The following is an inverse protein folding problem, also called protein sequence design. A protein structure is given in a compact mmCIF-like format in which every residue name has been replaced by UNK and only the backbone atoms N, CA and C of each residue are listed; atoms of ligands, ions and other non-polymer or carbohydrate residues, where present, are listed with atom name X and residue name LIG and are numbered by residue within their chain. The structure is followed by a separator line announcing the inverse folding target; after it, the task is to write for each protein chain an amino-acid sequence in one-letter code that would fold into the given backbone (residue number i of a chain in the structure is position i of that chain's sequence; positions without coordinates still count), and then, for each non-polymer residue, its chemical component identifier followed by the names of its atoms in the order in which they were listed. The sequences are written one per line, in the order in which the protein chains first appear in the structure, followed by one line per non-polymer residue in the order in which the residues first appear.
data_IF_641999644137
#
_entry.id   IF_641999644137
#
_cell.length_a   1.000
_cell.length_b   1.000
_cell.length_c   1.000
_cell.angle_alpha   90.00
_cell.angle_beta   90.00
_cell.angle_gamma   90.00
#
_symmetry.space_group_name_H-M   'P 1'
#
loop_
_entity.id
_entity.type
_entity.pdbx_description
1 polymer ?
#
# COMPACT_ATOMS: atom_id res chain seq x y z
N UNK A 1 -5.20 4.25 1.24
CA UNK A 1 -3.68 4.54 1.30
C UNK A 1 -3.43 5.43 0.20
N UNK A 2 -3.13 6.76 0.53
CA UNK A 2 -2.46 7.36 -0.93
C UNK A 2 -1.23 6.62 -1.42
N UNK A 3 0.00 5.89 -0.31
CA UNK A 3 1.11 5.71 -0.60
C UNK A 3 1.04 4.37 -1.71
N UNK A 4 0.18 3.52 -1.87
CA UNK A 4 -0.13 3.01 -2.90
C UNK A 4 -0.49 3.58 -4.46
N UNK A 5 -1.28 4.19 -4.48
CA UNK A 5 -1.45 5.21 -5.94
C UNK A 5 -0.36 6.30 -6.72
N UNK A 6 0.11 6.27 -5.54
CA UNK A 6 1.27 6.84 -5.41
C UNK A 6 2.41 6.41 -6.18
N UNK A 7 2.75 5.67 -5.36
CA UNK A 7 3.84 4.24 -6.19
C UNK A 7 3.36 3.71 -7.42
N UNK A 8 2.34 3.32 -7.55
CA UNK A 8 1.75 2.54 -8.69
C UNK A 8 1.56 3.54 -9.92
N UNK A 9 1.48 4.99 -9.43
CA UNK A 9 1.47 6.03 -10.55
C UNK A 9 2.74 6.38 -11.25
N UNK A 10 4.26 6.08 -10.18
CA UNK A 10 5.41 6.89 -10.75
C UNK A 10 5.67 5.40 -11.44
N UNK A 11 5.82 4.28 -10.64
CA UNK A 11 6.04 2.74 -11.41
C UNK A 11 5.46 2.82 -13.11
N UNK A 12 4.50 3.20 -13.21
CA UNK A 12 3.69 3.67 -14.68
C UNK A 12 4.18 4.26 -15.29
N UNK A 13 5.05 5.72 -14.93
CA UNK A 13 5.60 6.50 -15.49
C UNK A 13 6.97 6.13 -15.60
N UNK A 14 7.73 5.02 -15.10
CA UNK A 14 9.01 4.31 -15.28
C UNK A 14 10.00 5.09 -14.90
N UNK A 15 9.32 5.38 -13.42
CA UNK A 15 10.77 5.03 -12.00
C UNK A 15 10.93 4.14 -11.83
N UNK A 16 12.19 3.61 -11.41
CA UNK A 16 13.04 2.33 -10.75
C UNK A 16 12.83 2.71 -8.87
N UNK A 17 12.79 1.87 -8.34
CA UNK A 17 12.34 1.55 -7.06
C UNK A 17 12.94 2.74 -5.97
N UNK A 18 14.02 3.02 -5.85
CA UNK A 18 14.76 3.87 -5.30
C UNK A 18 14.23 5.44 -5.75
N UNK A 19 14.11 5.44 -7.10
CA UNK A 19 13.35 6.62 -7.41
C UNK A 19 11.66 7.31 -6.87
N UNK A 20 11.26 6.09 -6.65
CA UNK A 20 9.83 6.23 -6.35
C UNK A 20 10.29 6.41 -4.76
N UNK A 21 10.88 5.51 -4.44
CA UNK A 21 11.17 6.09 -2.67
C UNK A 21 11.67 7.37 -2.32
N UNK A 22 12.40 8.21 -3.22
CA UNK A 22 13.03 9.62 -2.80
C UNK A 22 12.36 10.13 -3.22
N UNK A 23 11.55 10.01 -4.04
CA UNK A 23 10.52 11.08 -4.10
C UNK A 23 9.50 11.22 -2.90
N UNK A 24 8.86 9.57 -2.65
CA UNK A 24 7.86 9.79 -1.74
C UNK A 24 8.34 10.21 -0.64
N UNK A 25 9.56 9.79 -0.06
CA UNK A 25 10.47 10.07 1.18
C UNK A 25 10.08 11.78 1.42
N UNK A 26 10.59 12.15 -0.07
CA UNK A 26 10.26 14.08 0.44
C UNK A 26 9.29 14.39 0.73
N UNK A 27 8.05 13.92 -0.44
CA UNK A 27 6.74 14.25 -0.40
C UNK A 27 5.76 13.97 1.10
N UNK A 28 6.43 13.07 1.89
CA UNK A 28 5.86 12.70 2.87
C UNK A 28 6.53 13.84 4.34
N UNK A 29 7.46 14.14 4.35
CA UNK A 29 8.22 15.47 4.79
C UNK A 29 7.39 16.65 4.53
N UNK A 30 6.88 16.75 3.19
CA UNK A 30 6.12 18.29 2.87
C UNK A 30 4.57 18.08 2.93
N UNK A 31 4.22 16.64 3.29
CA UNK A 31 2.22 16.80 3.18
C UNK A 31 2.20 15.86 4.19
N UNK A 32 3.12 14.71 4.51
CA UNK A 32 2.57 13.42 4.81
C UNK A 32 1.72 12.59 4.04
N UNK A 33 2.02 12.75 2.63
CA UNK A 33 1.39 11.97 1.66
C UNK A 33 -0.06 12.92 1.07
N UNK A 34 -0.28 13.72 1.95
CA UNK A 34 -2.02 14.20 1.82
C UNK A 34 -2.00 15.67 0.93
N UNK A 35 -2.56 15.08 -0.43
CA UNK A 35 -2.44 16.40 -1.48
C UNK A 35 -3.66 17.19 -0.59
N UNK A 36 -4.38 17.38 0.20
CA UNK A 36 -5.24 18.49 0.55
C UNK A 36 -4.14 18.92 1.78
N UNK A 37 -3.43 18.84 2.23
CA UNK A 37 -2.18 19.52 3.26
C UNK A 37 -2.37 21.10 3.10
N UNK A 38 -3.35 21.98 3.72
CA UNK A 38 -2.65 23.56 3.80
C UNK A 38 -1.53 23.52 4.86
N UNK A 39 -0.11 24.16 4.61
CA UNK A 39 0.48 24.30 5.44
C UNK A 39 -0.07 24.79 7.32
N UNK A 40 0.23 24.07 7.90
CA UNK A 40 -0.46 24.12 9.17
C UNK A 40 -0.12 25.75 10.04
N UNK A 41 0.90 26.47 10.24
CA UNK A 41 1.13 28.07 10.26
C UNK A 41 0.05 28.66 9.55
N UNK A 42 -0.56 28.61 8.35
CA UNK A 42 -1.19 29.11 7.53
C UNK A 42 -3.02 28.90 7.97
N UNK A 43 -3.41 27.74 8.58
CA UNK A 43 -4.66 26.92 8.91
C UNK A 43 -5.30 28.28 9.91
N UNK A 44 -4.60 28.77 10.85
CA UNK A 44 -5.01 29.99 11.96
C UNK A 44 -4.67 31.02 11.17
N UNK A 45 -3.87 31.81 10.54
CA UNK A 45 -4.05 32.76 9.81
C UNK A 45 -5.49 33.00 8.81
N UNK A 46 -5.71 31.76 8.14
CA UNK A 46 -7.07 31.69 7.20
C UNK A 46 -8.16 31.01 8.25
N UNK A 47 -8.08 30.99 9.44
CA UNK A 47 -9.23 30.25 9.68
C UNK A 47 -9.76 29.01 8.93
N UNK A 48 -8.78 28.03 8.26
CA UNK A 48 -9.49 27.37 7.32
C UNK A 48 -8.44 26.03 7.66
N UNK A 49 -9.04 24.95 7.72
CA UNK A 49 -8.52 23.28 7.80
C UNK A 49 -8.15 23.23 6.49
N UNK A 50 -7.71 21.64 6.26
CA UNK A 50 -7.31 21.08 5.29
C UNK A 50 -8.51 21.29 4.15
N UNK A 51 -9.44 20.35 4.43
CA UNK A 51 -10.88 20.29 3.73
C UNK A 51 -11.22 21.85 3.66
N UNK A 52 -11.63 22.72 5.04
CA UNK A 52 -11.93 23.94 4.71
C UNK A 52 -11.97 24.72 3.00
N UNK A 53 -9.94 24.93 3.14
CA UNK A 53 -9.86 25.48 2.21
C UNK A 53 -9.64 25.09 0.77
N UNK A 54 -9.58 23.52 0.80
CA UNK A 54 -9.70 23.04 -0.48
C UNK A 54 -11.26 23.20 -0.89
N UNK A 55 -12.44 22.98 0.10
CA UNK A 55 -13.94 23.69 -0.76
C UNK A 55 -14.15 25.05 -0.97
N UNK A 56 -13.40 25.74 -0.18
CA UNK A 56 -13.41 27.16 -0.79
C UNK A 56 -12.41 27.41 -1.92
N UNK A 57 -11.29 26.51 -2.40
CA UNK A 57 -10.73 26.91 -3.41
C UNK A 57 -12.04 26.64 -4.69
N UNK A 58 -12.00 25.29 -4.80
CA UNK A 58 -12.88 24.55 -5.60
C UNK A 58 -13.97 24.98 -6.00
N UNK A 59 -14.55 26.06 -4.78
CA UNK A 59 -15.45 26.43 -4.99
C UNK A 59 -15.87 28.39 -5.55
N UNK A 60 -14.70 28.34 -5.65
CA UNK A 60 -14.22 30.29 -5.71
C UNK A 60 -14.74 30.92 -4.16
N UNK A 61 -14.90 30.54 -3.61
CA UNK A 61 -15.58 31.57 -2.26
C UNK A 61 -13.79 31.92 -1.53
N UNK A 62 -12.78 31.26 -1.67
CA UNK A 62 -11.34 31.75 -1.53
C UNK A 62 -10.97 31.65 -3.14
N UNK A 63 -10.25 33.39 -3.21
CA UNK A 63 -9.71 33.46 -4.78
C UNK A 63 -8.31 33.74 -4.23
N UNK A 64 -7.75 33.95 -3.25
CA UNK A 64 -6.34 34.25 -3.05
C UNK A 64 -5.36 33.09 -2.67
N UNK A 65 -5.61 31.98 -3.41
CA UNK A 65 -4.80 30.85 -3.67
C UNK A 65 -3.69 30.90 -4.15
N UNK A 66 -3.22 32.02 -4.85
CA UNK A 66 -2.23 32.04 -5.65
C UNK A 66 -0.98 32.88 -4.69
N UNK A 67 -1.25 33.73 -3.81
CA UNK A 67 -0.65 34.98 -3.49
C UNK A 67 -0.85 34.71 -2.20
N UNK A 68 -1.02 34.01 -1.81
CA UNK A 68 -1.53 33.75 -0.22
C UNK A 68 -0.20 33.11 0.60
N UNK A 69 0.65 33.14 0.21
CA UNK A 69 1.75 32.48 0.44
C UNK A 69 2.04 31.12 1.52
N UNK A 70 0.99 30.27 1.45
CA UNK A 70 0.98 29.23 2.26
C UNK A 70 1.43 28.00 1.05
N UNK A 71 1.90 27.16 1.92
CA UNK A 71 2.23 25.51 0.99
C UNK A 71 0.95 24.84 1.11
N UNK A 72 1.05 24.23 -0.08
CA UNK A 72 -0.26 23.60 -0.55
C UNK A 72 0.10 22.26 -1.00
N UNK A 73 -0.99 21.23 -0.72
CA UNK A 73 -0.31 20.04 -1.16
C UNK A 73 0.91 19.11 -0.89
N UNK A 74 0.77 17.93 -2.36
CA UNK A 74 1.56 16.98 -1.94
C UNK A 74 3.03 17.20 -2.08
N UNK A 75 3.46 18.10 -2.91
CA UNK A 75 5.37 19.16 -2.65
C UNK A 75 4.99 20.33 -2.43
N UNK A 76 4.05 20.75 -1.15
CA UNK A 76 3.47 22.09 -0.25
C UNK A 76 4.22 23.33 -1.55
N UNK A 77 3.59 23.36 -2.60
CA UNK A 77 3.61 24.38 -3.74
C UNK A 77 3.22 25.49 -2.78
N UNK A 78 4.64 26.51 -2.72
CA UNK A 78 4.29 27.56 -2.06
C UNK A 78 4.66 28.61 -2.98
N UNK A 79 5.42 28.82 -3.95
CA UNK A 79 6.03 29.93 -4.96
C UNK A 79 4.82 29.79 -5.74
N UNK A 80 4.47 31.99 -6.21
CA UNK A 80 3.02 31.87 -6.43
C UNK A 80 3.24 31.63 -7.61
N UNK A 81 3.64 31.13 -8.29
CA UNK A 81 4.10 31.01 -9.82
C UNK A 81 3.65 29.26 -10.19
N UNK A 82 4.26 28.56 -8.60
CA UNK A 82 4.17 27.06 -8.94
C UNK A 82 2.42 26.98 -8.31
N UNK A 83 2.29 27.55 -7.68
CA UNK A 83 0.93 27.72 -7.35
C UNK A 83 -0.73 28.21 -8.49
N UNK A 84 0.09 29.18 -8.93
CA UNK A 84 -0.58 29.53 -10.50
C UNK A 84 -1.05 28.28 -11.58
N UNK A 85 0.51 27.80 -11.47
CA UNK A 85 0.35 26.49 -12.35
C UNK A 85 -0.49 25.33 -11.70
N UNK A 86 -0.46 25.02 -10.81
CA UNK A 86 -1.09 24.24 -9.86
C UNK A 86 -2.71 24.46 -10.06
N UNK A 87 -3.05 25.49 -9.99
CA UNK A 87 -4.52 25.63 -9.84
C UNK A 87 -5.09 26.02 -11.52
N UNK A 88 -4.20 26.30 -12.41
CA UNK A 88 -4.69 26.53 -13.76
C UNK A 88 -4.33 24.56 -14.57
N UNK A 89 -3.87 24.17 -13.95
CA UNK A 89 -3.81 22.79 -14.24
C UNK A 89 -5.16 21.62 -13.66
N UNK A 90 -5.80 22.47 -12.65
CA UNK A 90 -6.77 21.68 -11.33
C UNK A 90 -7.86 22.06 -12.49
N UNK A 91 -8.36 23.62 -12.77
CA UNK A 91 -9.15 23.67 -13.64
C UNK A 91 -9.26 23.84 -15.10
N UNK A 92 -7.92 23.19 -15.87
CA UNK A 92 -8.38 22.46 -16.68
C UNK A 92 -8.61 20.51 -17.15
N UNK A 93 -8.39 20.27 -16.19
CA UNK A 93 -8.51 19.20 -16.14
C UNK A 93 -9.71 18.83 -15.37
N UNK A 94 -10.89 20.03 -14.49
CA UNK A 94 -11.54 19.93 -14.33
C UNK A 94 -11.69 18.95 -13.25
N UNK A 95 -11.05 18.89 -12.12
CA UNK A 95 -10.63 18.29 -10.72
C UNK A 95 -10.77 19.22 -9.50
N UNK A 96 -11.05 18.53 -8.54
CA UNK A 96 -10.56 19.57 -7.13
C UNK A 96 -9.02 19.97 -6.84
N UNK A 97 -8.65 21.17 -6.41
CA UNK A 97 -7.48 21.54 -6.44
C UNK A 97 -6.35 20.10 -5.14
N UNK A 98 -7.65 19.79 -4.62
CA UNK A 98 -6.76 18.91 -3.73
C UNK A 98 -7.10 17.29 -4.53
N UNK A 99 -7.41 16.61 -5.31
CA UNK A 99 -7.44 15.17 -5.78
C UNK A 99 -5.85 14.58 -5.77
N UNK A 100 -6.08 13.81 -5.32
CA UNK A 100 -4.31 13.15 -5.68
C UNK A 100 -3.98 12.73 -7.34
N UNK A 101 -4.65 12.31 -7.93
CA UNK A 101 -4.70 12.06 -9.16
C UNK A 101 -4.03 12.79 -9.98
N UNK A 102 -4.86 14.41 -9.90
CA UNK A 102 -4.59 15.75 -10.35
C UNK A 102 -3.09 16.05 -9.95
N UNK A 103 -3.33 16.36 -8.60
CA UNK A 103 -1.96 16.24 -7.83
C UNK A 103 -0.49 15.56 -8.39
N UNK A 104 -0.62 14.57 -8.54
CA UNK A 104 0.47 13.70 -9.31
C UNK A 104 0.86 13.50 -10.97
N UNK A 105 -0.41 14.31 -11.43
CA UNK A 105 -0.28 14.53 -12.99
C UNK A 105 0.68 16.10 -13.10
N UNK A 106 0.19 16.73 -11.98
CA UNK A 106 0.58 18.02 -12.30
C UNK A 106 2.52 18.02 -11.60
N UNK A 107 2.48 17.14 -10.76
CA UNK A 107 3.96 17.01 -10.15
C UNK A 107 4.81 16.30 -10.99
N UNK A 108 4.42 15.32 -11.70
CA UNK A 108 5.19 14.50 -13.16
C UNK A 108 5.19 16.00 -14.11
N UNK A 109 4.63 16.68 -14.15
CA UNK A 109 4.49 17.49 -15.59
C UNK A 109 5.44 18.40 -15.24
N UNK A 110 5.49 19.04 -13.98
CA UNK A 110 7.00 19.73 -13.34
C UNK A 110 8.60 18.84 -13.64
N UNK A 111 8.37 18.33 -12.90
CA UNK A 111 9.51 16.79 -13.40
C UNK A 111 9.65 16.77 -14.66
N UNK A 112 8.80 16.47 -15.60
CA UNK A 112 9.38 16.35 -16.85
C UNK A 112 9.39 17.57 -17.58
N UNK A 113 9.34 18.20 -17.38
CA UNK A 113 9.01 19.78 -18.39
C UNK A 113 10.42 20.91 -17.56
N UNK A 114 10.13 21.33 -16.13
CA UNK A 114 10.65 22.22 -15.31
C UNK A 114 11.69 21.92 -14.70
N UNK A 115 12.17 20.47 -14.74
CA UNK A 115 13.00 19.37 -13.82
C UNK A 115 13.44 18.24 -14.57
N UNK A 116 14.22 18.27 -15.45
CA UNK A 116 14.67 17.19 -16.57
C UNK A 116 15.52 16.70 -15.78
N UNK A 117 16.71 17.54 -14.82
CA UNK A 117 17.37 16.64 -14.54
C UNK A 117 17.51 16.32 -13.06
N UNK A 118 16.24 16.51 -12.45
CA UNK A 118 15.82 15.43 -11.45
C UNK A 118 15.10 14.33 -11.65
N UNK A 119 14.17 14.63 -12.83
CA UNK A 119 13.52 12.85 -13.17
C UNK A 119 14.77 11.91 -13.60
N UNK A 120 15.72 12.19 -14.17
CA UNK A 120 16.57 11.77 -14.86
C UNK A 120 17.87 11.14 -13.71
N UNK A 121 17.96 11.30 -12.90
CA UNK A 121 18.19 10.88 -11.39
C UNK A 121 17.21 10.09 -10.90
N UNK A 122 16.04 10.73 -10.89
CA UNK A 122 14.94 9.52 -10.38
C UNK A 122 14.56 8.60 -10.88
N UNK A 123 15.22 8.41 -12.36
CA UNK A 123 14.77 7.16 -13.59
C UNK A 123 16.48 6.42 -12.91
N UNK A 124 17.65 6.79 -12.72
CA UNK A 124 18.78 5.98 -12.55
C UNK A 124 19.36 6.28 -11.32
N UNK A 125 19.01 6.26 -10.42
CA UNK A 125 19.11 6.23 -9.10
C UNK A 125 19.47 5.00 -8.50
N UNK A 126 20.37 4.98 -7.51
CA UNK A 126 20.94 3.21 -7.16
C UNK A 126 20.71 2.94 -5.67
N UNK A 127 20.53 4.58 -5.03
CA UNK A 127 20.61 4.63 -3.73
C UNK A 127 19.16 5.26 -2.91
N UNK A 128 17.81 5.13 -2.06
CA UNK A 128 17.49 6.03 -1.71
C UNK A 128 17.41 7.39 -1.75
N UNK A 129 18.89 7.49 -0.58
CA UNK A 129 19.82 8.76 -0.35
C UNK A 129 19.96 9.10 -1.98
N UNK A 130 20.45 8.78 -3.03
CA UNK A 130 20.49 9.70 -4.08
C UNK A 130 19.48 9.74 -4.60
N UNK A 131 18.40 9.33 -4.91
CA UNK A 131 17.05 9.93 -4.95
C UNK A 131 16.27 11.16 -4.24
N UNK A 132 16.73 10.63 -3.13
CA UNK A 132 15.77 11.90 -2.05
C UNK A 132 16.75 12.69 -1.96
N UNK A 133 18.08 13.33 -2.05
CA UNK A 133 18.85 14.22 -2.36
C UNK A 133 18.52 14.84 -3.44
N UNK A 134 18.32 14.66 -4.68
CA UNK A 134 18.01 14.97 -6.37
C UNK A 134 16.83 15.88 -5.95
N UNK A 135 15.77 15.54 -5.35
CA UNK A 135 14.21 15.97 -5.12
C UNK A 135 14.61 16.84 -3.83
N UNK A 136 15.75 16.86 -2.97
CA UNK A 136 15.16 18.05 -2.09
C UNK A 136 16.33 19.10 -2.21
N UNK A 137 17.30 19.21 -3.01
CA UNK A 137 18.39 20.17 -3.43
C UNK A 137 17.74 21.04 -4.75
N UNK A 138 17.08 20.02 -5.34
CA UNK A 138 16.61 20.25 -6.78
C UNK A 138 15.48 20.72 -7.06
N UNK A 139 15.04 20.04 -6.00
CA UNK A 139 12.90 20.28 -6.69
C UNK A 139 12.40 21.11 -5.47
N UNK A 140 12.30 20.40 -4.17
CA UNK A 140 11.62 21.25 -2.76
C UNK A 140 12.55 22.49 -2.13
N UNK A 141 14.07 22.26 -2.51
CA UNK A 141 14.54 23.48 -1.75
C UNK A 141 14.19 24.07 -0.65
N UNK A 142 14.22 23.52 0.13
CA UNK A 142 13.80 24.10 1.81
C UNK A 142 15.03 25.11 2.12
N UNK A 143 14.33 26.00 3.25
CA UNK A 143 15.19 26.55 3.74
C UNK A 143 16.83 25.72 4.53
N UNK A 144 16.30 24.69 5.13
CA UNK A 144 17.53 23.68 5.40
C UNK A 144 17.71 22.63 4.82
N UNK A 145 18.68 22.51 4.33
CA UNK A 145 19.11 21.51 3.33
C UNK A 145 20.56 20.52 3.91
N UNK A 146 20.64 20.67 5.07
CA UNK A 146 21.85 20.12 5.99
C UNK A 146 22.08 18.50 5.74
N UNK A 147 22.62 17.99 6.11
CA UNK A 147 23.42 16.59 6.00
C UNK A 147 22.61 15.75 6.95
N UNK A 148 22.11 16.27 8.05
CA UNK A 148 21.20 15.53 9.07
C UNK A 148 19.81 15.91 8.19
N UNK A 149 18.82 16.77 7.49
CA UNK A 149 18.02 16.85 6.94
C UNK A 149 18.07 15.81 5.40
N UNK A 150 18.86 15.90 4.88
CA UNK A 150 19.12 14.91 3.83
C UNK A 150 18.84 13.25 4.18
N UNK A 151 20.19 13.16 5.47
CA UNK A 151 19.64 11.46 5.89
C UNK A 151 18.78 11.54 6.04
N UNK A 152 17.36 12.43 7.00
CA UNK A 152 16.21 12.24 7.63
C UNK A 152 15.34 11.83 5.96
N UNK A 153 15.41 12.39 5.29
CA UNK A 153 14.19 12.18 4.48
C UNK A 153 14.89 11.04 3.40
N UNK A 154 15.91 10.79 3.25
CA UNK A 154 16.45 9.41 2.63
C UNK A 154 15.74 8.16 4.10
N UNK A 155 15.74 8.65 5.40
CA UNK A 155 15.27 7.25 5.98
C UNK A 155 13.48 7.65 5.76
N UNK A 156 13.00 8.35 5.56
CA UNK A 156 11.07 8.21 5.46
C UNK A 156 11.10 7.54 3.84
N UNK A 157 12.15 7.84 3.11
CA UNK A 157 12.02 7.42 1.50
C UNK A 157 12.53 5.68 1.79
N UNK A 158 13.20 5.12 2.52
CA UNK A 158 13.70 3.89 2.84
C UNK A 158 12.81 3.36 3.54
N UNK A 159 11.63 3.38 4.26
CA UNK A 159 10.16 3.17 4.43
C UNK A 159 10.19 2.26 3.47
N UNK A 160 9.59 3.43 2.52
CA UNK A 160 8.85 3.38 1.07
C UNK A 160 9.32 1.80 0.53
N UNK A 161 10.79 2.04 0.04
CA UNK A 161 11.34 1.45 -0.73
C UNK A 161 11.39 -0.17 -0.12
N UNK A 162 11.65 -0.19 1.39
CA UNK A 162 11.35 -1.58 2.39
C UNK A 162 10.22 -2.00 2.42
N UNK A 163 8.96 -1.20 2.05
CA UNK A 163 7.05 -1.52 1.80
C UNK A 163 7.15 -2.27 0.15
N UNK A 164 8.06 -1.61 -0.33
CA UNK A 164 6.85 -2.16 -2.25
C UNK A 164 8.26 -3.02 -2.62
N UNK A 165 9.47 -2.37 -2.69
CA UNK A 165 10.56 -2.93 -2.92
C UNK A 165 10.73 -4.47 -2.73
N UNK A 166 10.28 -4.53 -1.55
CA UNK A 166 11.04 -6.49 -0.68
C UNK A 166 9.66 -6.92 -0.96
N UNK A 167 8.28 -6.09 -1.53
CA UNK A 167 7.38 -7.25 -2.25
C UNK A 167 7.17 -7.56 -3.50
N UNK A 168 7.93 -6.74 -4.21
CA UNK A 168 8.24 -7.29 -5.52
C UNK A 168 9.76 -8.39 -5.66
N UNK A 169 10.04 -8.56 -4.78
CA UNK A 169 10.72 -10.15 -4.45
C UNK A 169 10.12 -11.24 -4.58
N UNK A 170 10.52 -12.59 -5.52
CA UNK A 170 10.11 -13.34 -5.23
C UNK A 170 10.20 -13.97 -3.91
N UNK A 171 9.31 -14.47 -3.36
CA UNK A 171 9.79 -15.09 -1.99
C UNK A 171 11.52 -16.08 -2.03
N UNK A 172 12.51 -16.13 -1.65
CA UNK A 172 13.48 -16.72 -2.27
C UNK A 172 12.89 -17.79 -1.37
N UNK A 173 14.19 -19.16 -1.66
CA UNK A 173 14.13 -20.42 -1.45
C UNK A 173 13.81 -20.54 0.13
N UNK A 174 14.69 -19.88 0.97
CA UNK A 174 14.72 -19.87 1.90
C UNK A 174 13.10 -19.52 2.64
N UNK A 175 12.94 -18.01 2.64
CA UNK A 175 11.35 -17.87 2.92
C UNK A 175 10.43 -18.70 2.42
N UNK A 176 10.38 -19.53 1.46
CA UNK A 176 9.52 -20.55 1.32
C UNK A 176 9.70 -22.03 2.38
N UNK A 177 10.78 -22.08 2.16
CA UNK A 177 11.18 -23.29 3.30
C UNK A 177 10.76 -23.08 4.45
N UNK A 178 10.98 -21.99 5.21
CA UNK A 178 10.74 -21.32 6.38
C UNK A 178 8.89 -21.65 6.66
N UNK A 179 8.27 -21.11 4.84
CA UNK A 179 6.49 -21.03 5.17
C UNK A 179 6.55 -22.01 5.07
N UNK A 180 6.66 -23.35 4.49
CA UNK A 180 6.56 -24.56 4.33
C UNK A 180 6.42 -24.99 5.62
N UNK A 181 7.66 -25.10 6.33
CA UNK A 181 7.58 -25.44 7.91
C UNK A 181 7.14 -24.80 8.92
N UNK A 182 6.42 -23.92 9.14
CA UNK A 182 5.39 -23.23 9.63
C UNK A 182 4.20 -23.25 9.63
N UNK A 183 3.50 -23.71 8.30
CA UNK A 183 2.53 -23.77 7.51
C UNK A 183 2.18 -25.71 8.25
N UNK A 184 3.04 -26.53 8.03
CA UNK A 184 3.01 -27.65 7.97
C UNK A 184 3.26 -27.79 10.16
N UNK A 185 3.55 -26.95 10.56
CA UNK A 185 3.65 -26.79 11.99
C UNK A 185 2.32 -26.35 12.61
N UNK A 186 1.94 -25.74 12.09
CA UNK A 186 0.25 -24.48 12.02
C UNK A 186 -0.89 -25.99 11.56
N UNK A 187 -0.33 -26.71 10.72
CA UNK A 187 -1.92 -27.90 10.54
C UNK A 187 -1.14 -28.76 11.60
N UNK A 188 -0.22 -29.45 11.70
CA UNK A 188 -0.51 -30.49 12.90
C UNK A 188 -0.85 -30.17 14.16
N UNK A 189 -1.00 -28.70 14.38
CA UNK A 189 -1.74 -28.77 15.84
C UNK A 189 -2.76 -28.56 15.04
N UNK A 190 -3.67 -28.53 14.18
CA UNK A 190 -5.21 -28.21 14.08
C UNK A 190 -5.21 -30.10 13.80
N UNK A 191 -4.35 -30.91 13.62
CA UNK A 191 -4.65 -32.03 12.92
C UNK A 191 -4.92 -32.94 14.63
N UNK A 192 -6.03 -32.88 15.16
CA UNK A 192 -6.54 -33.43 16.20
C UNK A 192 -8.15 -33.87 15.69
N UNK A 193 -8.48 -34.44 17.17
CA UNK A 193 -10.13 -34.12 17.54
C UNK A 193 -10.65 -33.50 17.93
N UNK A 194 -10.01 -32.23 18.11
CA UNK A 194 -10.31 -30.78 18.78
C UNK A 194 -11.69 -30.19 17.93
N UNK A 195 -12.74 -29.65 17.97
CA UNK A 195 -14.03 -29.46 17.35
C UNK A 195 -15.06 -28.50 18.50
N UNK A 196 -15.69 -27.60 17.70
CA UNK A 196 -16.73 -27.04 18.13
C UNK A 196 -18.35 -27.78 18.82
N UNK A 197 -18.48 -27.12 19.34
CA UNK A 197 -19.91 -27.93 19.82
C UNK A 197 -21.32 -27.88 19.07
N UNK A 198 -21.17 -26.80 18.38
CA UNK A 198 -21.83 -26.43 17.06
C UNK A 198 -22.37 -27.55 15.97
N UNK A 199 -21.55 -28.57 15.73
CA UNK A 199 -21.31 -29.10 14.38
C UNK A 199 -21.47 -30.59 14.99
N UNK A 200 -21.55 -30.87 16.00
CA UNK A 200 -21.56 -32.13 17.07
C UNK A 200 -22.55 -33.21 16.40
N UNK A 201 -23.96 -32.67 16.13
CA UNK A 201 -25.01 -33.86 15.39
C UNK A 201 -24.57 -34.10 13.92
N UNK A 202 -23.68 -33.28 13.59
CA UNK A 202 -23.52 -33.04 11.76
C UNK A 202 -22.58 -34.06 11.72
N UNK A 203 -21.45 -34.02 12.97
CA UNK A 203 -20.21 -34.64 12.91
C UNK A 203 -20.86 -36.59 12.87
N UNK A 204 -21.31 -36.74 14.11
CA UNK A 204 -21.99 -37.83 14.07
C UNK A 204 -22.76 -38.34 13.69
N UNK A 205 -23.82 -37.46 12.85
CA UNK A 205 -24.12 -38.02 11.64
C UNK A 205 -23.39 -38.57 10.27
N UNK A 206 -22.20 -37.72 10.00
CA UNK A 206 -21.23 -38.12 8.80
C UNK A 206 -20.80 -39.90 9.33
N UNK A 207 -20.22 -40.14 10.81
CA UNK A 207 -19.49 -41.06 11.03
C UNK A 207 -20.43 -41.96 10.50
N UNK A 208 -21.57 -42.10 11.12
CA UNK A 208 -22.68 -43.16 11.50
C UNK A 208 -23.58 -43.37 9.50
N UNK A 209 -23.27 -42.65 9.13
CA UNK A 209 -22.94 -42.42 7.55
C UNK A 209 -22.09 -43.24 6.62
N UNK A 210 -20.98 -43.43 7.36
CA UNK A 210 -19.80 -43.78 6.98
C UNK A 210 -19.06 -42.68 5.59
N UNK A 211 -19.32 -41.76 6.13
CA UNK A 211 -19.12 -40.66 4.99
C UNK A 211 -17.84 -40.17 5.05
N UNK A 212 -17.60 -39.99 6.92
CA UNK A 212 -16.09 -39.15 7.33
C UNK A 212 -15.71 -40.68 7.28
N UNK A 213 -14.00 -41.44 7.44
CA UNK A 213 -13.37 -42.05 7.88
C UNK A 213 -12.10 -41.90 8.82
N UNK A 214 -12.12 -40.58 8.81
CA UNK A 214 -10.41 -39.90 9.55
C UNK A 214 -9.55 -40.51 8.56
N UNK A 215 -8.29 -40.12 8.85
CA UNK A 215 -7.07 -40.32 8.65
C UNK A 215 -5.89 -40.98 9.35
N UNK A 216 -5.52 -41.45 9.46
CA UNK A 216 -4.54 -42.17 10.84
C UNK A 216 -5.36 -42.25 12.07
N UNK A 217 -4.60 -42.04 12.81
CA UNK A 217 -4.98 -42.66 14.65
C UNK A 217 -4.09 -41.61 15.26
N UNK A 218 -5.42 -40.79 16.16
CA UNK A 218 -4.60 -40.03 17.72
C UNK A 218 -4.09 -41.32 18.53
N UNK A 219 -2.85 -40.72 19.41
CA UNK A 219 -2.24 -41.17 20.46
C UNK A 219 -2.70 -42.63 21.32
N UNK A 220 -4.20 -42.53 21.89
CA UNK A 220 -4.78 -43.74 22.01
C UNK A 220 -5.27 -44.47 21.23
N UNK A 221 -5.36 -44.74 19.73
CA UNK A 221 -5.55 -45.96 18.40
C UNK A 221 -6.75 -45.21 18.44
N UNK A 222 -7.45 -44.36 18.74
CA UNK A 222 -8.98 -43.78 17.86
C UNK A 222 -8.91 -43.16 16.37
N UNK A 223 -9.86 -43.27 15.32
CA UNK A 223 -9.32 -42.49 14.46
C UNK A 223 -9.33 -40.84 14.69
N UNK A 224 -8.28 -40.32 13.94
CA UNK A 224 -8.01 -39.17 13.87
C UNK A 224 -8.98 -38.59 12.50
N UNK A 225 -10.23 -37.59 13.21
CA UNK A 225 -10.93 -37.29 12.21
C UNK A 225 -10.03 -35.60 11.56
N UNK A 226 -9.56 -35.01 12.34
CA UNK A 226 -8.70 -33.65 11.95
C UNK A 226 -10.10 -32.70 11.52
N UNK A 227 -10.78 -32.45 12.35
CA UNK A 227 -12.12 -31.55 12.54
C UNK A 227 -12.10 -30.28 12.01
N UNK A 228 -10.69 -29.84 12.40
CA UNK A 228 -10.00 -27.99 12.08
C UNK A 228 -9.38 -28.34 10.99
N UNK A 229 -8.82 -29.16 10.79
CA UNK A 229 -7.35 -29.40 9.49
C UNK A 229 -8.25 -28.94 8.25
N UNK A 230 -7.45 -28.59 7.40
CA UNK A 230 -7.89 -28.03 5.71
C UNK A 230 -8.26 -29.29 5.15
N UNK A 231 -9.43 -29.41 4.22
CA UNK A 231 -9.47 -30.72 3.44
C UNK A 231 -9.12 -30.27 2.19
N UNK A 232 -7.90 -31.57 1.98
CA UNK A 232 -7.44 -31.60 0.50
C UNK A 232 -8.75 -32.05 -0.59
N UNK A 233 -7.72 -32.32 -1.59
CA UNK A 233 -8.90 -32.18 -2.70
C UNK A 233 -8.71 -34.13 -3.07
N UNK A 234 -8.34 -34.69 -2.70
CA UNK A 234 -8.09 -36.37 -2.20
C UNK A 234 -9.25 -36.46 -1.50
N UNK A 235 -8.95 -36.20 -0.28
CA UNK A 235 -10.45 -36.15 0.87
C UNK A 235 -11.50 -35.73 0.46
N UNK A 236 -11.79 -34.66 -0.45
CA UNK A 236 -12.91 -34.33 -0.57
C UNK A 236 -13.50 -34.90 -1.50
N UNK A 237 -12.94 -35.37 -2.99
CA UNK A 237 -12.90 -36.53 -3.73
C UNK A 237 -13.90 -37.85 -3.17
N UNK A 238 -13.06 -38.38 -1.96
CA UNK A 238 -13.58 -39.09 -0.92
C UNK A 238 -14.69 -39.39 -0.33
N UNK A 239 -14.93 -38.35 -0.10
CA UNK A 239 -16.05 -37.72 0.80
C UNK A 239 -16.97 -37.87 -0.37
N UNK A 240 -17.51 -37.00 -1.04
CA UNK A 240 -17.82 -36.80 -2.76
C UNK A 240 -18.48 -38.48 -3.23
N UNK A 241 -17.53 -39.20 -3.48
CA UNK A 241 -17.78 -40.49 -3.35
C UNK A 241 -18.40 -41.26 -2.71
N UNK A 242 -18.41 -41.11 -1.38
CA UNK A 242 -19.15 -41.90 -0.75
C UNK A 242 -20.78 -41.88 -0.19
N UNK A 243 -20.57 -40.00 -0.32
CA UNK A 243 -22.28 -39.47 -0.75
C UNK A 243 -22.69 -40.06 -1.30
N UNK A 244 -22.48 -40.09 -3.33
CA UNK A 244 -22.78 -40.47 -3.92
C UNK A 244 -23.91 -41.76 -3.86
N UNK A 245 -22.43 -42.85 -3.65
CA UNK A 245 -22.95 -44.01 -3.05
C UNK A 245 -24.06 -44.48 -2.36
N UNK A 246 -24.01 -43.44 -1.31
CA UNK A 246 -25.40 -43.41 0.11
C UNK A 246 -26.22 -43.05 -0.88
N UNK A 247 -26.32 -42.03 -1.98
CA UNK A 247 -27.45 -41.87 -2.59
C UNK A 247 -27.99 -42.51 -3.66
N UNK A 248 -27.49 -43.68 -3.74
CA UNK A 248 -27.51 -44.89 -4.41
C UNK A 248 -27.43 -44.30 -6.27
N UNK A 249 -26.56 -43.47 -6.20
CA UNK A 249 -25.53 -43.10 -7.83
C UNK A 249 -24.81 -43.99 -7.89
N UNK A 250 -24.47 -44.28 -9.92
CA UNK A 250 -23.69 -45.33 -9.61
C UNK A 250 -22.44 -44.65 -9.97
N UNK A 251 -21.82 -44.87 -9.23
CA UNK A 251 -20.09 -44.19 -9.15
C UNK A 251 -19.51 -44.91 -10.81
#
# INVERSE_FOLDING_TARGET
MNELTIHDYLQKKGLNEYGIAGLMGNLFAESGLNPRNLQNSYENVLGMNDNAYVAAVDNGTYTNFVQDKAGFGLAQWTFWTRKQALLDFAKSSGKSIGDLAMQLGFLWKELSESYPGVLAMLRAATSVLEASNAVLLNFEKPANQSKDVQKKRAEYGQRYYDQFASQTAPASDSDLKQFRKLFQEMRAELQDNDCGQWSAEARQWALDMGLITGNGTVINGEPNYMWQDLVTREQFVTVLYRLAQIMGSPA
#
